data_IF_674143212694
#
_entry.id   IF_674143212694
#
_cell.length_a   1.000
_cell.length_b   1.000
_cell.length_c   1.000
_cell.angle_alpha   90.00
_cell.angle_beta   90.00
_cell.angle_gamma   90.00
#
_symmetry.space_group_name_H-M   'P 1'
#
loop_
_entity.id
_entity.type
_entity.pdbx_description
1 polymer ?
#
# COMPACT_ATOMS: atom_id res chain seq x y z
N UNK A 1 -11.84 54.93 45.28
CA UNK A 1 -11.36 54.00 46.17
C UNK A 1 -11.67 52.76 46.18
N UNK A 2 -11.00 52.17 45.46
CA UNK A 2 -10.50 50.79 46.16
C UNK A 2 -9.70 50.87 46.84
N UNK A 3 -9.65 50.60 48.07
CA UNK A 3 -8.04 50.64 49.05
C UNK A 3 -7.31 49.13 48.92
N UNK A 4 -5.98 49.33 48.70
CA UNK A 4 -4.71 48.72 48.70
C UNK A 4 -4.70 47.65 49.58
N UNK A 5 -5.91 47.34 50.31
CA UNK A 5 -6.43 45.87 50.93
C UNK A 5 -6.91 45.08 50.01
N UNK A 6 -7.54 45.72 49.08
CA UNK A 6 -8.60 45.37 48.18
C UNK A 6 -7.49 44.27 47.27
N UNK A 7 -6.69 45.17 46.72
CA UNK A 7 -5.88 45.14 45.11
C UNK A 7 -5.15 43.49 45.91
N UNK A 8 -4.74 43.79 46.95
CA UNK A 8 -3.89 42.37 47.94
C UNK A 8 -4.77 41.49 48.28
N UNK A 9 -5.88 41.58 48.63
CA UNK A 9 -6.98 40.36 48.74
C UNK A 9 -7.37 39.69 47.52
N UNK A 10 -7.36 40.01 46.39
CA UNK A 10 -7.72 39.89 44.76
C UNK A 10 -6.37 39.36 44.64
N UNK A 11 -4.99 39.49 44.86
CA UNK A 11 -4.22 38.89 44.43
C UNK A 11 -3.78 37.33 44.95
N UNK A 12 -4.04 37.42 46.50
CA UNK A 12 -4.03 36.48 47.34
C UNK A 12 -4.85 35.49 47.19
N UNK A 13 -6.53 35.68 46.27
CA UNK A 13 -7.30 34.69 46.02
C UNK A 13 -6.95 34.02 44.85
N UNK A 14 -6.24 35.11 44.02
CA UNK A 14 -5.95 34.63 42.53
C UNK A 14 -4.51 33.74 42.85
N UNK A 15 -3.52 33.61 43.81
CA UNK A 15 -2.65 33.39 43.59
C UNK A 15 -3.31 31.74 44.27
N UNK A 16 -4.38 31.86 45.53
CA UNK A 16 -4.57 30.25 46.00
C UNK A 16 -5.23 29.56 45.12
N UNK A 17 -6.23 30.55 44.19
CA UNK A 17 -6.96 30.04 42.62
C UNK A 17 -6.05 28.87 41.42
N UNK A 18 -4.44 29.19 42.00
CA UNK A 18 -3.55 28.93 41.11
C UNK A 18 -2.59 27.79 41.31
N UNK A 19 -2.82 26.93 43.05
CA UNK A 19 -2.06 26.24 43.67
C UNK A 19 -3.01 25.14 43.31
N UNK A 20 -4.30 25.36 43.40
CA UNK A 20 -5.27 23.85 43.27
C UNK A 20 -5.43 23.36 41.64
N UNK A 21 -5.06 24.34 40.88
CA UNK A 21 -5.57 23.41 39.30
C UNK A 21 -4.05 22.24 38.88
N UNK A 22 -4.36 21.50 39.72
CA UNK A 22 -3.33 20.19 39.00
C UNK A 22 -3.78 19.69 37.55
N UNK A 23 -2.66 20.07 36.42
CA UNK A 23 -3.19 19.74 35.23
C UNK A 23 -3.63 18.12 35.32
N UNK A 24 -5.06 18.03 35.78
CA UNK A 24 -5.73 16.54 35.28
C UNK A 24 -5.32 16.22 34.12
N UNK A 25 -4.09 15.08 33.73
CA UNK A 25 -3.99 14.41 32.72
C UNK A 25 -5.13 14.34 31.77
N UNK A 26 -5.79 14.94 30.93
CA UNK A 26 -6.50 14.69 29.74
C UNK A 26 -6.03 13.37 28.77
N UNK A 27 -5.92 12.11 29.57
CA UNK A 27 -5.56 10.99 28.76
C UNK A 27 -7.13 10.69 28.04
N UNK A 28 -6.59 10.49 26.69
CA UNK A 28 -7.74 10.22 25.53
C UNK A 28 -7.83 8.76 26.40
N UNK A 29 -9.43 8.31 26.81
CA UNK A 29 -10.07 6.59 26.95
C UNK A 29 -9.72 6.25 26.10
N UNK A 30 -8.70 4.99 26.53
CA UNK A 30 -8.78 3.82 25.37
C UNK A 30 -8.30 4.03 24.23
N UNK A 31 -7.09 4.10 23.73
CA UNK A 31 -7.42 3.48 22.01
C UNK A 31 -8.13 3.02 21.59
N UNK A 32 -9.46 2.97 21.13
CA UNK A 32 -9.79 2.39 19.75
C UNK A 32 -8.81 1.43 18.96
N UNK A 33 -8.91 0.32 19.47
CA UNK A 33 -8.21 -0.87 18.30
C UNK A 33 -9.05 -0.83 16.80
N UNK A 34 -8.77 0.24 15.90
CA UNK A 34 -8.79 1.08 15.05
C UNK A 34 -7.43 0.40 13.69
N UNK A 35 -7.84 -1.20 13.56
CA UNK A 35 -7.25 -1.49 12.38
C UNK A 35 -8.80 -2.13 11.39
N UNK A 36 -8.97 -1.58 11.43
CA UNK A 36 -10.35 -1.96 9.99
C UNK A 36 -9.80 -2.84 9.30
N UNK A 37 -10.47 -4.38 9.23
CA UNK A 37 -9.82 -5.70 8.73
C UNK A 37 -9.18 -5.33 7.32
N UNK A 38 -8.43 -5.87 7.52
CA UNK A 38 -7.33 -5.53 6.12
C UNK A 38 -7.94 -7.08 5.11
N UNK A 39 -8.22 -6.18 4.04
CA UNK A 39 -8.36 -7.25 2.49
C UNK A 39 -7.42 -7.48 2.69
N UNK A 40 -6.72 -8.60 3.35
CA UNK A 40 -6.04 -9.41 3.30
C UNK A 40 -6.06 -10.28 1.29
N UNK A 41 -5.91 -9.82 0.49
CA UNK A 41 -5.97 -10.63 -0.60
C UNK A 41 -4.87 -11.60 -1.29
N UNK A 42 -3.62 -11.75 -0.52
CA UNK A 42 -3.35 -13.46 -0.40
C UNK A 42 -3.24 -13.78 0.75
N UNK A 43 -3.42 -14.82 0.92
CA UNK A 43 -2.97 -15.66 2.08
C UNK A 43 -2.07 -15.85 2.11
N UNK A 44 -1.32 -16.37 3.62
CA UNK A 44 0.10 -16.56 4.00
C UNK A 44 0.15 -18.04 3.15
N UNK A 45 -0.61 -18.77 3.08
CA UNK A 45 -0.16 -19.96 2.47
C UNK A 45 -0.29 -20.14 0.82
N UNK A 46 -0.83 -19.10 -0.01
CA UNK A 46 -0.94 -18.35 -1.27
C UNK A 46 0.54 -17.93 -1.61
N UNK A 47 0.99 -16.63 -0.50
CA UNK A 47 2.34 -16.36 -0.73
C UNK A 47 3.61 -17.39 -0.50
N UNK A 48 3.06 -18.41 0.40
CA UNK A 48 4.51 -19.55 0.57
C UNK A 48 4.72 -20.44 -0.40
N UNK A 49 3.36 -20.38 -1.23
CA UNK A 49 3.18 -21.20 -2.12
C UNK A 49 3.99 -20.31 -3.72
N UNK A 50 3.80 -19.51 -3.66
CA UNK A 50 4.22 -18.65 -4.62
C UNK A 50 5.58 -18.34 -4.74
N UNK A 51 6.14 -18.31 -3.37
CA UNK A 51 7.82 -18.45 -3.48
C UNK A 51 8.51 -19.60 -3.40
N UNK A 52 7.87 -20.60 -2.66
CA UNK A 52 8.06 -22.07 -3.28
C UNK A 52 8.72 -22.48 -5.13
N UNK A 53 7.42 -22.13 -5.61
CA UNK A 53 7.22 -22.14 -6.82
C UNK A 53 8.49 -21.23 -7.44
N UNK A 54 8.65 -19.96 -7.32
CA UNK A 54 9.94 -19.57 -7.66
C UNK A 54 11.28 -19.82 -6.97
N UNK A 55 11.29 -20.19 -6.32
CA UNK A 55 12.04 -20.87 -5.60
C UNK A 55 12.48 -22.28 -6.29
N UNK A 56 11.72 -22.83 -6.68
CA UNK A 56 12.36 -24.07 -7.55
C UNK A 56 12.17 -23.67 -8.73
N UNK A 57 11.98 -22.86 -9.69
CA UNK A 57 11.61 -22.59 -10.59
C UNK A 57 13.92 -21.63 -10.77
N UNK A 58 13.68 -20.94 -10.03
CA UNK A 58 15.47 -20.59 -9.87
C UNK A 58 16.15 -21.51 -9.76
N UNK A 59 15.91 -22.60 -9.10
CA UNK A 59 17.25 -23.32 -8.88
C UNK A 59 17.18 -24.04 -9.95
N UNK A 60 16.49 -24.18 -10.72
CA UNK A 60 15.83 -25.43 -11.86
C UNK A 60 16.93 -24.92 -13.12
N UNK A 61 16.57 -23.18 -13.11
CA UNK A 61 16.81 -22.65 -14.24
C UNK A 61 18.67 -22.15 -13.89
N UNK A 62 19.22 -22.18 -12.72
CA UNK A 62 20.38 -22.02 -12.40
C UNK A 62 21.33 -23.22 -12.67
N UNK A 63 20.58 -24.41 -12.48
CA UNK A 63 21.27 -25.33 -12.83
C UNK A 63 21.61 -25.81 -14.28
N UNK A 64 20.76 -25.70 -14.93
CA UNK A 64 20.25 -25.46 -16.43
C UNK A 64 21.41 -24.39 -17.10
N UNK A 65 21.57 -23.32 -16.71
CA UNK A 65 22.66 -21.91 -17.08
C UNK A 65 24.13 -22.33 -16.60
N UNK A 66 23.92 -23.13 -15.51
CA UNK A 66 25.35 -23.79 -15.35
C UNK A 66 25.83 -24.53 -16.03
N UNK A 67 25.34 -25.38 -16.88
CA UNK A 67 25.44 -26.43 -17.12
C UNK A 67 25.86 -25.69 -19.01
N UNK A 68 25.15 -25.09 -19.35
CA UNK A 68 24.87 -24.74 -20.44
C UNK A 68 26.18 -23.32 -20.47
N UNK A 69 26.93 -23.15 -19.99
CA UNK A 69 27.95 -22.06 -19.74
C UNK A 69 29.13 -22.95 -19.77
N UNK A 70 28.91 -23.64 -18.99
CA UNK A 70 30.10 -24.93 -18.93
C UNK A 70 30.27 -25.39 -20.34
N UNK A 71 29.38 -25.77 -21.26
CA UNK A 71 29.66 -26.20 -22.53
C UNK A 71 30.20 -24.79 -23.36
N UNK A 72 29.60 -23.74 -23.35
CA UNK A 72 29.70 -22.48 -24.15
C UNK A 72 31.03 -22.04 -23.57
N UNK A 73 31.99 -21.91 -22.55
CA UNK A 73 32.87 -21.59 -22.08
C UNK A 73 34.29 -22.60 -22.13
N UNK A 74 33.63 -23.58 -22.83
CA UNK A 74 34.96 -24.83 -23.30
C UNK A 74 35.54 -24.66 -24.63
N UNK A 75 36.76 -24.45 -24.80
CA UNK A 75 37.58 -23.74 -25.64
C UNK A 75 37.79 -24.68 -27.03
N UNK A 76 38.03 -26.05 -26.32
CA UNK A 76 38.26 -27.24 -26.90
C UNK A 76 37.31 -27.50 -28.02
N UNK A 77 35.69 -27.42 -27.69
CA UNK A 77 34.82 -27.49 -28.68
C UNK A 77 34.49 -26.47 -29.78
N UNK A 78 34.63 -27.10 -30.88
CA UNK A 78 33.71 -26.05 -32.38
C UNK A 78 32.15 -25.87 -31.72
N UNK A 79 31.73 -24.19 -32.22
CA UNK A 79 30.82 -24.12 -31.93
C UNK A 79 29.39 -24.89 -32.53
N UNK A 80 29.22 -25.29 -33.80
CA UNK A 80 28.91 -26.79 -34.09
C UNK A 80 28.68 -28.00 -32.95
N UNK A 81 29.67 -28.15 -32.64
CA UNK A 81 29.58 -28.88 -31.10
C UNK A 81 28.91 -28.45 -30.17
N UNK A 82 29.06 -27.62 -29.65
CA UNK A 82 28.44 -26.61 -28.68
C UNK A 82 27.04 -26.59 -28.98
N UNK A 83 26.42 -26.38 -30.25
CA UNK A 83 25.05 -26.06 -29.96
C UNK A 83 24.15 -27.43 -30.16
N UNK A 84 24.74 -28.45 -30.60
CA UNK A 84 24.52 -30.18 -30.33
C UNK A 84 24.28 -30.74 -28.68
N UNK A 85 25.48 -30.49 -28.26
CA UNK A 85 25.43 -30.34 -27.01
C UNK A 85 24.41 -29.67 -26.11
N UNK A 86 24.14 -28.34 -26.27
CA UNK A 86 23.02 -27.38 -25.54
C UNK A 86 21.74 -28.25 -25.83
N UNK A 87 21.32 -28.62 -27.06
CA UNK A 87 20.40 -28.96 -27.45
C UNK A 87 19.79 -30.06 -27.45
N UNK A 88 21.08 -30.84 -26.58
CA UNK A 88 20.87 -32.22 -26.27
C UNK A 88 20.31 -32.68 -24.60
N UNK A 89 21.03 -31.02 -23.86
CA UNK A 89 20.89 -31.56 -22.53
C UNK A 89 19.42 -32.03 -22.29
N UNK A 90 18.93 -32.34 -21.18
CA UNK A 90 17.62 -32.98 -20.73
C UNK A 90 17.81 -32.68 -19.17
N UNK A 91 17.78 -31.56 -19.14
CA UNK A 91 17.53 -31.59 -17.41
C UNK A 91 16.61 -32.25 -16.46
N UNK A 92 16.62 -32.51 -15.11
CA UNK A 92 16.59 -33.39 -14.67
C UNK A 92 14.73 -32.88 -14.33
N UNK A 93 13.52 -33.40 -14.05
CA UNK A 93 12.74 -33.65 -13.42
C UNK A 93 12.72 -32.82 -11.79
N UNK A 94 11.91 -31.46 -11.54
CA UNK A 94 12.26 -31.22 -10.12
C UNK A 94 11.32 -32.37 -8.77
N UNK A 95 10.41 -33.05 -9.30
CA UNK A 95 10.14 -33.79 -8.76
C UNK A 95 10.82 -35.64 -9.01
N UNK A 96 10.29 -36.41 -10.49
CA UNK A 96 10.88 -37.62 -10.30
C UNK A 96 12.38 -38.00 -10.62
N UNK A 97 13.13 -36.44 -10.82
CA UNK A 97 14.48 -36.88 -11.11
C UNK A 97 15.06 -37.31 -12.51
N UNK A 98 14.00 -38.07 -13.27
CA UNK A 98 14.27 -37.76 -14.98
C UNK A 98 14.49 -37.39 -15.82
N UNK A 99 15.43 -37.38 -16.67
CA UNK A 99 15.97 -36.55 -17.70
C UNK A 99 14.81 -36.15 -18.56
N UNK A 100 13.88 -35.51 -18.54
CA UNK A 100 12.23 -34.62 -19.17
C UNK A 100 12.17 -33.64 -18.74
N UNK A 101 12.76 -33.20 -17.92
CA UNK A 101 12.87 -31.18 -17.62
C UNK A 101 11.73 -31.56 -16.48
N UNK A 102 11.48 -30.02 -16.28
CA UNK A 102 10.31 -29.61 -15.85
C UNK A 102 9.32 -28.40 -16.51
N UNK A 103 8.53 -28.40 -17.21
CA UNK A 103 7.78 -27.39 -17.52
C UNK A 103 7.22 -26.26 -16.53
N UNK A 104 7.88 -25.19 -16.62
CA UNK A 104 7.37 -23.94 -16.11
C UNK A 104 6.92 -22.91 -16.70
N UNK A 105 5.15 -22.71 -16.71
CA UNK A 105 4.75 -21.25 -17.77
C UNK A 105 3.96 -20.13 -16.12
N UNK A 106 3.82 -19.53 -16.91
CA UNK A 106 3.14 -18.21 -16.52
C UNK A 106 1.96 -17.76 -17.65
N UNK A 107 0.80 -17.96 -17.40
CA UNK A 107 -0.08 -17.78 -18.57
C UNK A 107 -0.87 -17.46 -18.04
N UNK A 108 -2.00 -16.41 -18.81
CA UNK A 108 -3.31 -15.72 -17.71
C UNK A 108 -3.38 -15.84 -16.42
N UNK A 109 -2.37 -15.13 -15.74
CA UNK A 109 -2.29 -14.84 -14.42
C UNK A 109 -1.71 -16.42 -13.40
N UNK A 110 -1.66 -17.56 -14.17
CA UNK A 110 -1.66 -18.80 -13.86
C UNK A 110 -0.30 -19.47 -14.01
N UNK A 111 0.44 -19.87 -12.31
CA UNK A 111 1.25 -20.13 -12.56
C UNK A 111 1.77 -21.77 -12.65
N UNK A 112 2.06 -22.78 -13.71
CA UNK A 112 2.17 -23.65 -13.41
C UNK A 112 3.46 -24.75 -13.66
N UNK A 113 3.99 -25.62 -12.60
CA UNK A 113 4.75 -26.21 -12.64
C UNK A 113 4.54 -27.97 -13.10
N UNK A 114 4.83 -28.54 -14.43
CA UNK A 114 4.74 -29.92 -14.62
C UNK A 114 5.90 -30.53 -14.96
N UNK A 115 5.41 -31.83 -14.89
CA UNK A 115 6.86 -32.94 -15.69
C UNK A 115 6.67 -32.96 -17.37
N UNK A 116 7.81 -32.72 -17.76
CA UNK A 116 8.16 -32.54 -19.20
C UNK A 116 7.92 -33.90 -19.74
N UNK A 117 7.72 -34.89 -19.53
CA UNK A 117 7.27 -35.93 -19.90
C UNK A 117 6.24 -36.51 -20.59
N UNK A 118 5.61 -36.51 -21.81
CA UNK A 118 3.96 -36.23 -22.25
C UNK A 118 3.53 -37.41 -22.15
N UNK A 119 4.23 -38.58 -22.15
CA UNK A 119 4.00 -40.09 -21.70
C UNK A 119 3.23 -40.56 -20.57
N UNK A 120 4.28 -40.52 -19.56
CA UNK A 120 4.18 -40.72 -18.76
C UNK A 120 5.03 -39.79 -17.27
N UNK A 121 4.01 -38.68 -17.14
CA UNK A 121 4.31 -37.51 -16.25
C UNK A 121 4.12 -38.12 -15.05
N UNK A 122 4.92 -37.69 -13.81
CA UNK A 122 5.34 -37.53 -12.37
C UNK A 122 4.24 -37.02 -12.10
N UNK A 123 3.41 -37.06 -10.87
CA UNK A 123 2.84 -36.49 -10.15
C UNK A 123 2.87 -35.11 -9.16
N UNK A 124 3.58 -34.77 -10.52
CA UNK A 124 4.51 -32.68 -10.42
C UNK A 124 3.03 -32.46 -10.94
N UNK A 125 2.14 -31.25 -10.01
CA UNK A 125 1.15 -30.74 -10.47
C UNK A 125 1.20 -29.17 -9.39
N UNK A 126 1.42 -28.11 -9.91
CA UNK A 126 1.22 -27.18 -9.33
C UNK A 126 0.85 -26.17 -10.33
N UNK A 127 -0.31 -25.89 -9.75
CA UNK A 127 -1.42 -24.52 -10.26
C UNK A 127 -1.43 -23.78 -9.73
N UNK A 128 -0.92 -22.23 -9.39
CA UNK A 128 -1.59 -21.12 -8.07
C UNK A 128 -2.35 -19.98 -9.31
N UNK A 129 -3.14 -19.68 -9.13
CA UNK A 129 -3.81 -18.31 -9.96
C UNK A 129 -3.20 -17.21 -8.88
N UNK A 130 -3.10 -16.21 -9.56
CA UNK A 130 -2.07 -15.28 -9.18
C UNK A 130 -3.00 -14.25 -8.69
N UNK A 131 -4.35 -13.93 -9.42
CA UNK A 131 -5.63 -13.38 -9.16
C UNK A 131 -5.04 -12.38 -10.35
N UNK A 132 -6.30 -11.78 -10.75
CA UNK A 132 -6.55 -10.05 -11.35
C UNK A 132 -6.52 -8.98 -10.18
N UNK A 133 -5.31 -8.28 -9.90
CA UNK A 133 -5.26 -7.46 -8.95
C UNK A 133 -5.31 -6.19 -9.64
N UNK A 134 -5.40 -4.96 -8.94
CA UNK A 134 -4.79 -4.04 -9.11
C UNK A 134 -5.06 -3.00 -7.69
N UNK A 135 -4.01 -1.82 -7.66
CA UNK A 135 -4.25 -0.86 -7.18
C UNK A 135 -5.45 -0.02 -6.50
N UNK A 136 -6.01 0.39 -6.03
CA UNK A 136 -7.46 1.48 -6.20
C UNK A 136 -7.24 2.77 -6.97
N UNK A 137 -5.81 3.22 -7.10
CA UNK A 137 -5.18 4.32 -7.94
C UNK A 137 -5.05 4.15 -9.10
N UNK A 138 -4.96 3.25 -9.60
CA UNK A 138 -5.11 2.60 -10.89
C UNK A 138 -6.71 2.46 -11.22
N UNK A 139 -7.41 1.68 -10.50
CA UNK A 139 -9.02 1.56 -10.79
C UNK A 139 -9.75 2.66 -11.18
N UNK A 140 -9.56 3.97 -10.32
CA UNK A 140 -10.06 5.13 -10.05
C UNK A 140 -9.16 5.81 -11.44
N UNK A 141 -8.13 6.03 -11.81
CA UNK A 141 -7.48 6.25 -13.58
C UNK A 141 -8.05 5.58 -14.44
N UNK A 142 -8.62 4.12 -14.35
CA UNK A 142 -9.16 3.18 -15.33
C UNK A 142 -10.59 3.76 -15.43
N UNK A 143 -11.28 3.57 -14.40
CA UNK A 143 -12.94 3.79 -14.71
C UNK A 143 -12.70 5.69 -15.27
N UNK A 144 -11.99 6.55 -14.55
CA UNK A 144 -12.25 7.58 -15.41
C UNK A 144 -11.73 7.96 -16.62
N UNK A 145 -10.60 7.14 -17.48
CA UNK A 145 -10.64 6.73 -18.58
C UNK A 145 -11.88 6.30 -19.34
N UNK A 146 -12.69 5.50 -18.82
CA UNK A 146 -13.33 4.43 -19.45
C UNK A 146 -14.73 5.59 -19.83
N UNK A 147 -15.31 6.05 -18.24
CA UNK A 147 -16.03 7.65 -18.34
C UNK A 147 -16.08 8.59 -19.08
N UNK A 148 -14.42 9.11 -19.66
CA UNK A 148 -14.06 10.07 -20.83
C UNK A 148 -14.30 9.65 -22.32
N UNK A 149 -14.06 8.19 -22.28
CA UNK A 149 -14.09 7.10 -23.69
C UNK A 149 -15.74 7.28 -24.00
N UNK A 150 -16.53 7.04 -23.07
CA UNK A 150 -18.20 7.39 -23.00
C UNK A 150 -18.54 8.19 -23.65
N UNK A 151 -18.34 9.54 -22.60
CA UNK A 151 -18.32 10.63 -23.22
C UNK A 151 -17.95 11.01 -24.50
N UNK A 152 -17.00 10.50 -24.69
CA UNK A 152 -16.54 11.06 -26.68
C UNK A 152 -17.81 10.48 -27.44
N UNK A 153 -18.08 9.12 -27.30
CA UNK A 153 -18.95 8.45 -27.75
C UNK A 153 -20.43 8.81 -27.54
N UNK A 154 -20.78 9.37 -26.29
CA UNK A 154 -21.69 9.86 -26.18
C UNK A 154 -21.59 11.12 -27.60
N UNK A 155 -20.58 12.18 -27.48
CA UNK A 155 -20.80 13.41 -28.37
C UNK A 155 -20.57 12.53 -30.08
N UNK A 156 -19.75 11.63 -30.19
CA UNK A 156 -19.66 11.21 -31.47
C UNK A 156 -21.01 11.30 -32.09
N UNK A 157 -22.06 9.81 -31.08
CA UNK A 157 -23.10 10.41 -31.49
C UNK A 157 -24.18 10.95 -31.57
N UNK A 158 -24.21 12.08 -30.73
CA UNK A 158 -24.84 13.38 -31.41
C UNK A 158 -24.42 13.88 -32.19
N UNK A 159 -23.36 14.21 -33.02
CA UNK A 159 -23.09 14.52 -34.28
C UNK A 159 -22.99 13.77 -35.06
N UNK A 160 -23.14 12.56 -35.29
CA UNK A 160 -23.54 11.42 -36.32
C UNK A 160 -25.20 11.70 -36.42
N UNK A 161 -25.78 12.17 -35.55
CA UNK A 161 -27.29 12.30 -35.50
C UNK A 161 -27.58 13.41 -36.47
N UNK A 162 -26.88 14.63 -35.93
CA UNK A 162 -27.05 16.05 -36.64
C UNK A 162 -26.88 16.06 -37.73
N UNK A 163 -25.54 15.11 -38.33
CA UNK A 163 -25.37 15.08 -39.99
C UNK A 163 -25.67 14.06 -40.54
N UNK A 164 -26.99 13.41 -39.93
CA UNK A 164 -28.06 12.36 -40.46
C UNK A 164 -27.03 11.06 -41.27
N UNK A 165 -26.06 10.71 -40.51
CA UNK A 165 -25.00 9.26 -40.40
C UNK A 165 -25.93 8.43 -39.56
N UNK A 166 -26.67 8.55 -38.78
CA UNK A 166 -28.07 7.48 -38.24
C UNK A 166 -29.20 8.53 -37.67
N UNK A 167 -29.93 7.26 -37.47
CA UNK A 167 -31.70 7.53 -37.61
C UNK A 167 -31.81 8.20 -35.63
N UNK A 168 -32.58 8.64 -35.53
CA UNK A 168 -32.89 9.19 -33.98
C UNK A 168 -32.94 7.75 -33.45
N UNK A 169 -34.34 6.78 -33.63
CA UNK A 169 -33.98 5.41 -32.85
C UNK A 169 -32.72 4.80 -32.09
N UNK A 170 -31.95 4.64 -33.40
CA UNK A 170 -30.39 4.06 -33.28
C UNK A 170 -29.78 5.32 -32.31
N UNK A 171 -29.88 6.54 -32.33
CA UNK A 171 -29.27 7.59 -31.58
C UNK A 171 -29.65 7.39 -29.95
N UNK A 172 -30.92 7.13 -29.98
CA UNK A 172 -31.42 7.58 -28.58
C UNK A 172 -31.23 5.98 -27.87
N UNK A 173 -31.21 5.32 -28.27
CA UNK A 173 -30.52 3.62 -27.97
C UNK A 173 -29.93 3.58 -27.64
N UNK A 174 -28.62 4.03 -28.30
CA UNK A 174 -27.21 4.29 -27.68
C UNK A 174 -26.92 5.13 -26.77
N UNK A 175 -27.55 6.41 -26.98
CA UNK A 175 -27.23 7.58 -25.75
C UNK A 175 -27.64 6.81 -24.56
N UNK A 176 -28.70 5.75 -24.63
CA UNK A 176 -29.46 5.34 -23.57
C UNK A 176 -27.94 4.18 -22.67
N UNK A 177 -27.50 3.35 -23.32
CA UNK A 177 -26.50 2.57 -23.17
C UNK A 177 -25.80 3.12 -22.78
N UNK A 178 -24.88 4.43 -23.74
CA UNK A 178 -23.67 5.22 -22.86
C UNK A 178 -23.72 5.52 -21.46
N UNK A 179 -25.50 6.00 -21.54
CA UNK A 179 -25.83 7.04 -20.17
C UNK A 179 -25.78 5.51 -18.96
N UNK A 180 -26.58 4.81 -19.04
CA UNK A 180 -26.45 3.97 -18.20
C UNK A 180 -25.07 3.07 -18.26
N UNK A 181 -24.23 3.03 -19.01
CA UNK A 181 -22.47 2.30 -18.35
C UNK A 181 -21.75 3.86 -17.76
N UNK A 182 -22.28 5.20 -18.34
CA UNK A 182 -21.62 5.93 -17.39
C UNK A 182 -21.57 5.92 -15.93
N UNK A 183 -23.04 5.40 -15.52
CA UNK A 183 -23.34 5.42 -14.55
C UNK A 183 -23.13 4.57 -13.47
N UNK A 184 -23.13 2.97 -14.38
CA UNK A 184 -22.54 2.22 -13.74
C UNK A 184 -21.01 2.48 -13.16
N UNK A 185 -20.15 2.84 -14.33
CA UNK A 185 -18.99 3.10 -13.95
C UNK A 185 -18.12 4.49 -13.37
N UNK A 186 -19.07 5.40 -12.90
CA UNK A 186 -19.15 6.43 -11.73
C UNK A 186 -19.40 6.10 -10.80
N UNK A 187 -20.04 4.46 -10.75
CA UNK A 187 -20.04 4.18 -9.10
C UNK A 187 -18.88 3.74 -8.99
N UNK A 188 -18.43 2.97 -9.88
CA UNK A 188 -17.27 2.19 -9.38
C UNK A 188 -15.99 3.12 -9.66
N UNK A 189 -16.02 4.76 -10.21
CA UNK A 189 -15.01 5.28 -9.55
C UNK A 189 -15.29 6.09 -8.29
N UNK A 190 -16.26 6.28 -7.78
CA UNK A 190 -16.91 6.63 -6.67
C UNK A 190 -16.31 5.69 -5.15
N UNK A 191 -16.57 4.33 -6.02
CA UNK A 191 -16.05 3.51 -4.42
C UNK A 191 -14.69 3.55 -4.63
N UNK A 192 -14.06 3.51 -5.88
CA UNK A 192 -12.40 3.63 -5.63
C UNK A 192 -11.88 4.84 -4.82
N UNK A 193 -12.21 5.98 -5.08
CA UNK A 193 -12.10 7.09 -4.61
C UNK A 193 -12.44 7.31 -3.20
N UNK A 194 -13.88 6.49 -2.72
CA UNK A 194 -14.30 6.03 -1.43
C UNK A 194 -13.33 5.81 -0.44
N UNK A 195 -12.80 4.68 -1.46
CA UNK A 195 -11.70 3.80 -0.14
C UNK A 195 -10.02 4.85 -0.30
N UNK A 196 -9.69 5.24 -0.88
CA UNK A 196 -8.86 5.98 -0.62
C UNK A 196 -8.82 7.82 0.03
N UNK A 197 -10.30 7.81 0.28
CA UNK A 197 -10.66 9.15 1.27
C UNK A 197 -11.76 8.17 2.65
N UNK A 198 -12.20 7.24 2.65
CA UNK A 198 -12.75 6.97 3.99
C UNK A 198 -12.15 6.86 5.16
N UNK A 199 -10.75 6.87 4.98
CA UNK A 199 -9.91 7.43 6.11
C UNK A 199 -10.27 8.92 6.54
N UNK A 200 -11.19 9.42 6.29
CA UNK A 200 -11.59 10.85 6.56
C UNK A 200 -12.23 10.88 7.79
N UNK A 201 -12.17 10.37 8.59
CA UNK A 201 -12.05 10.14 10.20
C UNK A 201 -10.86 10.37 10.62
N UNK A 202 -9.40 10.06 10.22
CA UNK A 202 -8.44 10.91 10.25
C UNK A 202 -8.63 12.43 10.29
N UNK A 203 -9.39 12.93 9.36
CA UNK A 203 -9.23 14.57 9.34
C UNK A 203 -9.24 15.39 10.57
N UNK A 204 -10.95 14.75 11.38
CA UNK A 204 -11.24 15.62 12.27
C UNK A 204 -10.29 15.36 13.54
N UNK A 205 -9.83 13.89 13.91
CA UNK A 205 -9.07 13.65 14.86
C UNK A 205 -7.62 13.74 14.65
N UNK A 206 -7.12 13.96 13.37
CA UNK A 206 -5.85 15.41 12.77
C UNK A 206 -6.34 16.69 13.11
N UNK A 207 -7.10 16.63 13.00
CA UNK A 207 -7.40 18.36 13.31
C UNK A 207 -7.35 18.78 14.73
N UNK A 208 -8.12 17.86 15.53
CA UNK A 208 -8.46 18.08 16.90
C UNK A 208 -7.12 17.72 17.42
N UNK A 209 -6.12 16.97 17.47
CA UNK A 209 -4.76 16.37 17.30
C UNK A 209 -4.12 17.49 17.17
N UNK A 210 -3.75 18.43 16.22
CA UNK A 210 -2.81 19.09 15.48
C UNK A 210 -3.11 20.70 16.69
N UNK A 211 -4.61 20.97 16.93
CA UNK A 211 -4.87 21.81 18.22
C UNK A 211 -4.28 21.72 19.40
N UNK A 212 -4.55 20.51 19.71
CA UNK A 212 -3.97 20.16 21.14
C UNK A 212 -2.42 20.07 21.30
N UNK A 213 -1.37 20.08 20.22
CA UNK A 213 0.29 20.14 19.45
C UNK A 213 0.11 20.97 19.97
N UNK A 214 -0.51 22.06 18.55
CA UNK A 214 -0.30 23.77 18.98
C UNK A 214 -0.26 24.21 20.29
N UNK A 215 -1.38 23.79 21.29
CA UNK A 215 -1.33 24.28 22.08
C UNK A 215 -0.20 24.53 23.80
N UNK A 216 0.31 22.19 23.55
CA UNK A 216 1.32 22.24 23.94
C UNK A 216 2.79 23.10 23.52
N UNK A 217 2.56 23.33 22.07
CA UNK A 217 4.01 23.79 21.64
C UNK A 217 3.74 25.52 22.24
N UNK A 218 2.72 26.07 22.66
CA UNK A 218 3.04 27.52 22.99
C UNK A 218 3.24 27.78 24.37
N UNK A 219 2.65 26.73 24.94
CA UNK A 219 2.87 26.04 26.78
C UNK A 219 4.67 25.96 26.55
N UNK A 220 5.51 25.11 25.50
CA UNK A 220 6.66 25.40 25.94
C UNK A 220 7.49 26.48 25.72
N UNK A 221 6.76 27.12 24.69
CA UNK A 221 7.32 28.67 24.38
C UNK A 221 7.40 29.43 25.29
N UNK A 222 6.21 29.66 25.92
CA UNK A 222 5.83 30.39 27.17
C UNK A 222 6.75 30.22 28.93
N UNK A 223 7.47 28.80 28.61
CA UNK A 223 8.25 28.59 29.50
C UNK A 223 9.46 28.55 29.19
N UNK A 224 10.00 28.49 27.91
CA UNK A 224 11.29 28.89 27.42
C UNK A 224 11.36 30.79 27.54
N UNK A 225 10.32 31.14 27.25
CA UNK A 225 10.23 32.71 27.70
C UNK A 225 10.13 32.86 29.01
N UNK A 226 9.75 32.43 29.83
CA UNK A 226 10.12 32.58 31.40
C UNK A 226 11.02 32.43 31.88
N UNK A 227 11.49 30.86 31.24
CA UNK A 227 13.27 31.01 31.65
C UNK A 227 13.68 31.82 31.53
N UNK A 228 14.40 32.43 30.72
CA UNK A 228 14.88 33.61 29.95
C UNK A 228 14.85 34.56 30.78
N UNK A 229 13.83 35.02 30.95
CA UNK A 229 13.49 36.73 32.09
C UNK A 229 14.09 35.93 33.53
N UNK A 230 13.48 35.05 34.38
CA UNK A 230 14.12 34.27 35.70
C UNK A 230 15.11 33.70 35.83
N UNK A 231 15.28 33.13 35.10
CA UNK A 231 16.40 32.18 35.07
C UNK A 231 16.45 30.65 35.64
N UNK A 232 15.12 30.54 35.76
CA UNK A 232 14.30 29.45 36.65
C UNK A 232 14.35 28.35 36.17
N UNK A 233 15.44 27.46 36.36
CA UNK A 233 15.60 25.92 35.60
C UNK A 233 14.01 24.64 35.73
N UNK A 234 13.48 25.28 36.44
CA UNK A 234 12.01 25.10 36.51
C UNK A 234 10.91 24.74 35.60
N UNK A 235 11.31 25.95 34.93
CA UNK A 235 10.49 26.17 33.38
C UNK A 235 11.10 25.07 32.18
N UNK A 236 12.45 24.66 32.56
CA UNK A 236 13.12 23.81 31.33
C UNK A 236 12.57 22.82 31.59
N UNK A 237 11.91 22.22 33.00
CA UNK A 237 11.90 20.82 32.91
C UNK A 237 10.52 20.34 33.00
N UNK A 238 9.73 21.69 33.25
CA UNK A 238 8.31 21.62 32.78
C UNK A 238 8.28 21.68 31.03
N UNK A 239 9.05 22.32 30.15
CA UNK A 239 9.02 22.27 29.16
C UNK A 239 9.59 20.65 28.20
N UNK A 240 10.30 20.63 29.26
CA UNK A 240 11.12 19.17 28.32
C UNK A 240 9.85 18.29 29.05
N UNK A 241 9.39 18.21 30.03
CA UNK A 241 8.01 17.20 30.48
C UNK A 241 6.86 17.25 29.62
N UNK A 242 6.43 18.34 28.99
CA UNK A 242 5.32 18.72 27.98
C UNK A 242 5.73 18.19 26.75
N UNK A 243 7.12 18.35 26.22
CA UNK A 243 7.77 17.54 25.05
C UNK A 243 7.40 15.95 25.54
N UNK A 244 8.15 15.35 26.37
CA UNK A 244 8.27 13.78 26.40
C UNK A 244 6.56 13.51 26.72
N UNK A 245 5.65 13.99 27.96
CA UNK A 245 4.27 13.67 28.34
C UNK A 245 3.05 13.61 27.07
N UNK A 246 3.87 14.86 25.89
CA UNK A 246 2.14 15.32 25.42
C UNK A 246 2.97 15.35 23.75
N UNK A 247 3.56 16.28 23.59
CA UNK A 247 3.90 16.47 22.66
C UNK A 247 4.57 14.73 21.18
N UNK A 248 5.12 14.21 22.32
CA UNK A 248 6.24 12.82 21.43
C UNK A 248 4.81 12.08 21.01
N UNK A 249 3.94 11.52 22.41
CA UNK A 249 2.48 10.96 21.84
C UNK A 249 2.00 11.29 21.00
N UNK A 250 1.59 12.97 20.95
CA UNK A 250 0.81 13.41 19.91
C UNK A 250 1.27 13.02 17.95
N UNK A 251 2.44 13.59 18.59
CA UNK A 251 3.39 13.27 17.34
C UNK A 251 3.10 12.37 16.76
N UNK A 252 3.20 10.70 17.36
CA UNK A 252 3.34 9.66 16.80
C UNK A 252 2.22 9.32 16.15
N UNK A 253 1.13 9.60 16.95
CA UNK A 253 -0.25 9.60 16.87
C UNK A 253 -0.87 10.07 15.67
N UNK A 254 -0.25 11.22 14.91
CA UNK A 254 -0.69 12.09 13.90
C UNK A 254 0.24 11.20 12.74
N UNK A 255 1.14 10.47 13.10
CA UNK A 255 1.89 10.08 12.32
C UNK A 255 1.02 9.36 11.40
N UNK A 256 0.89 7.98 12.85
CA UNK A 256 0.17 7.03 11.92
C UNK A 256 -1.25 6.78 11.59
N UNK A 257 -2.10 8.15 12.10
CA UNK A 257 -3.10 8.58 11.49
C UNK A 257 -2.94 8.68 9.82
N UNK A 258 -2.02 9.51 9.42
CA UNK A 258 -1.80 10.08 7.84
C UNK A 258 -1.00 8.88 7.34
N UNK A 259 0.06 7.90 7.77
CA UNK A 259 0.68 7.39 6.83
C UNK A 259 0.51 5.54 7.71
N UNK A 260 0.68 4.90 6.90
CA UNK A 260 0.72 3.41 7.08
C UNK A 260 2.28 3.08 6.92
N UNK A 261 2.77 3.82 6.01
CA UNK A 261 3.72 3.38 6.57
C UNK A 261 4.92 4.59 7.04
N UNK A 262 5.95 4.45 7.70
CA UNK A 262 6.66 5.28 8.27
C UNK A 262 7.94 5.11 8.92
N UNK A 263 8.74 5.23 7.92
CA UNK A 263 10.53 4.82 8.34
C UNK A 263 11.67 5.47 7.74
N UNK A 264 12.70 5.48 8.32
CA UNK A 264 13.81 5.92 7.87
C UNK A 264 14.77 4.59 7.08
N UNK A 265 14.69 4.74 5.95
CA UNK A 265 15.01 3.55 4.21
C UNK A 265 16.58 3.97 4.57
N UNK A 266 17.57 2.91 4.62
CA UNK A 266 18.82 2.91 4.58
C UNK A 266 19.17 2.52 2.94
N UNK A 267 19.64 3.29 2.46
CA UNK A 267 20.32 3.11 1.06
C UNK A 267 21.63 2.37 1.46
N UNK A 268 21.85 1.30 1.29
CA UNK A 268 22.83 -0.20 1.06
C UNK A 268 24.19 0.80 -0.01
N UNK A 269 23.32 0.95 -1.32
CA UNK A 269 24.42 1.29 -2.41
C UNK A 269 25.51 3.10 -2.01
N UNK A 270 24.41 3.75 -1.59
CA UNK A 270 24.60 5.16 -1.17
C UNK A 270 25.05 5.50 0.13
N UNK A 271 24.92 4.96 1.06
CA UNK A 271 24.87 5.19 2.63
C UNK A 271 24.41 6.13 2.95
N UNK A 272 22.45 6.37 2.39
CA UNK A 272 22.01 7.69 2.46
C UNK A 272 21.06 7.19 3.41
N UNK A 273 20.10 7.82 4.30
CA UNK A 273 19.21 7.49 5.01
C UNK A 273 17.82 8.58 4.64
N UNK A 274 16.89 8.00 4.21
CA UNK A 274 15.65 8.57 3.42
C UNK A 274 14.74 8.50 4.45
N UNK A 275 14.15 9.67 4.63
CA UNK A 275 12.56 9.51 5.35
C UNK A 275 11.34 9.43 4.53
N UNK A 276 10.67 7.77 4.86
CA UNK A 276 9.65 7.51 3.85
C UNK A 276 8.39 7.51 4.17
N UNK A 277 7.52 8.23 3.52
CA UNK A 277 6.14 8.44 4.31
C UNK A 277 5.07 8.34 3.35
N UNK A 278 4.54 7.13 3.44
CA UNK A 278 3.44 6.43 2.48
C UNK A 278 1.92 6.65 3.54
N UNK A 279 0.92 7.56 2.65
CA UNK A 279 -0.10 7.42 3.22
C UNK A 279 -0.95 5.73 3.23
N UNK A 280 -0.56 5.08 2.26
CA UNK A 280 -0.93 3.49 1.79
C UNK A 280 0.11 2.97 1.53
N UNK A 281 -0.13 1.42 2.04
CA UNK A 281 0.43 0.82 1.35
C UNK A 281 0.16 -0.35 -0.11
N UNK A 282 0.79 -0.41 -0.68
CA UNK A 282 0.43 -1.60 -1.98
C UNK A 282 -0.18 -2.29 -1.77
N UNK A 283 -0.20 -3.38 -0.84
CA UNK A 283 -1.29 -4.07 -0.16
C UNK A 283 -2.79 -4.06 -0.08
N UNK A 284 -2.34 -2.60 1.14
CA UNK A 284 -3.63 -1.54 1.50
C UNK A 284 -4.86 -1.07 0.95
N UNK A 285 -4.01 -1.10 -0.64
CA UNK A 285 -4.90 -0.40 -1.80
C UNK A 285 -4.69 -1.39 -2.91
N UNK A 286 -4.62 -2.45 -2.58
CA UNK A 286 -5.19 -3.38 -3.64
C UNK A 286 -6.51 -3.93 -3.67
N UNK A 287 -7.01 -3.89 -5.10
CA UNK A 287 -8.85 -4.32 -5.42
C UNK A 287 -8.17 -5.60 -6.08
N UNK A 288 -9.39 -6.97 -6.09
CA UNK A 288 -9.41 -7.78 -7.10
C UNK A 288 -10.74 -7.49 -7.68
N UNK A 289 -9.87 -7.43 -9.41
CA UNK A 289 -10.84 -7.06 -10.36
C UNK A 289 -11.55 -8.02 -10.94
N UNK A 290 -10.96 -9.46 -11.22
CA UNK A 290 -11.86 -10.58 -12.15
C UNK A 290 -11.98 -11.58 -11.00
N UNK A 291 -10.74 -12.50 -10.86
CA UNK A 291 -10.34 -13.23 -10.52
C UNK A 291 -9.42 -13.40 -9.07
N UNK A 292 -9.73 -13.97 -8.05
CA UNK A 292 -9.11 -14.15 -6.34
C UNK A 292 -7.99 -15.11 -6.87
N UNK A 293 -6.68 -14.84 -6.06
CA UNK A 293 -5.56 -15.62 -5.98
C UNK A 293 -6.21 -16.92 -4.91
N UNK A 294 -5.71 -18.11 -6.04
CA UNK A 294 -6.25 -19.75 -5.35
C UNK A 294 -5.19 -20.02 -5.55
N UNK A 295 -4.73 -21.36 -4.74
CA UNK A 295 -3.95 -22.87 -5.13
C UNK A 295 -4.98 -23.55 -5.91
N UNK A 296 -4.87 -23.48 -7.21
CA UNK A 296 -5.52 -24.65 -7.99
C UNK A 296 -4.79 -26.43 -7.61
N UNK A 297 -3.90 -26.18 -7.89
CA UNK A 297 -2.90 -27.50 -7.49
C UNK A 297 -1.72 -27.24 -7.03
N UNK A 298 -1.70 -27.75 -5.84
CA UNK A 298 -0.07 -28.14 -5.40
C UNK A 298 0.35 -29.92 -4.81
N UNK A 299 1.01 -30.21 -5.86
CA UNK A 299 1.33 -31.47 -6.03
C UNK A 299 2.86 -31.92 -6.28
N UNK A 300 3.99 -32.07 -5.34
CA UNK A 300 5.64 -31.95 -5.41
C UNK A 300 5.76 -33.18 -4.68
#
# INVERSE_FOLDING_TARGET
>A
METKSELHFQQIKNDELRKTIKPTPIIPQAIPELSPPQKVIFTEDIIKSMDKYYKLKSDYEKKYKKTVKNIRDNEYLSIIKKKKLIKAIKPKCVKCKRNVGTIFSNTNRILTAKCGDSVTPCGLDIKIQRGSIMTEIKAADYWQNEIENDKFNVIQTKLNFLFGFVNEEDSITKFNEYKNTISDTLEEYTSALSYLIEKKETTENIKLTNQSLTKNLNLIKENIEKFIETQDIQYIKDAVEINIKNIKPLVVFITNLKYKYYAHEHDEDNETYTLVKKPYTIESIERVIDEEPKIISYKI
#
